data_IF_299216347051
#
_entry.id   IF_299216347051
#
_cell.length_a   1.000
_cell.length_b   1.000
_cell.length_c   1.000
_cell.angle_alpha   90.00
_cell.angle_beta   90.00
_cell.angle_gamma   90.00
#
_symmetry.space_group_name_H-M   'P 1'
#
loop_
_entity.id
_entity.type
_entity.pdbx_description
1 polymer ?
#
# COMPACT_ATOMS: atom_id res chain seq x y z
N UNK A 1 -10.54 -2.68 0.81
CA UNK A 1 -12.28 -2.36 0.00
C UNK A 1 -12.83 -1.83 0.65
N UNK A 2 -13.72 -0.84 0.35
CA UNK A 2 -14.59 -0.12 0.93
C UNK A 2 -15.87 -0.63 1.64
N UNK A 3 -15.78 -0.23 2.79
CA UNK A 3 -17.04 -0.87 3.04
C UNK A 3 -18.93 -0.86 3.03
N UNK A 4 -19.22 -2.46 1.89
CA UNK A 4 -20.42 -2.21 1.35
C UNK A 4 -21.54 -1.88 1.88
N UNK A 5 -21.61 -1.71 3.73
CA UNK A 5 -22.70 -1.01 4.35
C UNK A 5 -22.75 0.69 4.39
N UNK A 6 -21.66 1.29 4.33
CA UNK A 6 -21.15 2.28 3.87
C UNK A 6 -21.74 3.06 2.84
N UNK A 7 -21.80 1.88 1.96
CA UNK A 7 -21.40 2.75 0.28
C UNK A 7 -23.14 2.74 0.60
N UNK A 8 -23.83 1.85 0.87
CA UNK A 8 -25.30 0.99 0.84
C UNK A 8 -26.08 2.31 1.67
N UNK A 9 -25.81 2.88 2.74
CA UNK A 9 -26.60 3.74 3.35
C UNK A 9 -25.61 5.05 2.77
N UNK A 10 -24.52 5.49 1.96
CA UNK A 10 -24.30 6.86 1.46
C UNK A 10 -24.33 7.18 0.48
N UNK A 11 -25.00 6.28 -0.34
CA UNK A 11 -24.75 5.92 -1.98
C UNK A 11 -24.27 7.54 -2.75
N UNK A 12 -25.02 8.49 -2.23
CA UNK A 12 -24.75 9.67 -3.50
C UNK A 12 -23.55 10.32 -2.98
N UNK A 13 -22.86 10.65 -1.80
CA UNK A 13 -22.02 11.18 -1.22
C UNK A 13 -20.70 9.77 -1.56
N UNK A 14 -20.77 8.66 -1.44
CA UNK A 14 -19.85 7.85 -1.69
C UNK A 14 -19.58 7.80 -3.35
N UNK A 15 -20.53 8.24 -4.06
CA UNK A 15 -20.58 8.51 -6.16
C UNK A 15 -19.86 9.70 -6.18
N UNK A 16 -20.34 10.82 -5.33
CA UNK A 16 -19.53 12.02 -5.57
C UNK A 16 -18.43 12.32 -5.30
N UNK A 17 -17.59 11.65 -4.27
CA UNK A 17 -16.17 11.39 -3.69
C UNK A 17 -15.18 10.71 -4.61
N UNK A 18 -16.22 9.44 -5.18
CA UNK A 18 -15.85 8.49 -6.07
C UNK A 18 -15.23 9.37 -7.27
N UNK A 19 -16.30 10.52 -8.16
CA UNK A 19 -16.19 11.02 -9.05
C UNK A 19 -14.85 11.94 -8.69
N UNK A 20 -14.79 12.34 -8.33
CA UNK A 20 -13.36 13.17 -7.74
C UNK A 20 -11.90 12.54 -8.27
N UNK A 21 -12.02 11.12 -8.23
CA UNK A 21 -10.81 10.56 -8.62
C UNK A 21 -11.04 10.29 -9.92
N UNK A 22 -11.41 11.01 -10.92
CA UNK A 22 -11.55 11.19 -12.05
C UNK A 22 -11.79 9.90 -12.95
N UNK A 23 -12.81 8.93 -12.84
CA UNK A 23 -13.48 8.09 -12.78
C UNK A 23 -15.13 7.93 -12.37
N UNK A 24 -15.83 7.46 -13.45
CA UNK A 24 -17.18 7.08 -13.24
C UNK A 24 -17.65 5.67 -12.93
N UNK A 25 -17.89 5.65 -11.05
CA UNK A 25 -18.06 4.19 -10.35
C UNK A 25 -19.68 4.28 -10.21
N UNK A 26 -20.57 5.11 -10.54
CA UNK A 26 -22.42 4.65 -10.74
C UNK A 26 -22.66 3.21 -11.06
N UNK A 27 -21.55 3.00 -11.95
CA UNK A 27 -22.19 1.26 -12.40
C UNK A 27 -22.17 0.10 -11.17
N UNK A 28 -20.65 0.25 -11.35
CA UNK A 28 -20.21 -0.57 -9.75
C UNK A 28 -20.88 -0.28 -8.47
N UNK A 29 -20.96 1.08 -8.56
CA UNK A 29 -21.71 0.84 -7.30
C UNK A 29 -23.14 0.48 -7.11
N UNK A 30 -23.87 0.70 -8.01
CA UNK A 30 -25.21 0.04 -8.70
C UNK A 30 -24.80 -1.17 -8.23
N UNK A 31 -24.35 -1.75 -9.03
CA UNK A 31 -23.98 -3.30 -8.74
C UNK A 31 -23.95 -4.28 -7.74
N UNK A 32 -22.63 -3.58 -6.41
CA UNK A 32 -22.26 -3.86 -5.48
C UNK A 32 -23.53 -3.73 -4.14
N UNK A 33 -24.17 -2.71 -4.64
CA UNK A 33 -25.40 -2.59 -3.60
C UNK A 33 -26.81 -3.71 -4.21
N UNK A 34 -27.10 -4.45 -5.48
CA UNK A 34 -28.12 -4.96 -5.89
C UNK A 34 -27.56 -6.45 -5.54
N UNK A 35 -25.98 -6.53 -5.20
CA UNK A 35 -25.81 -7.98 -4.59
C UNK A 35 -25.29 -7.92 -3.71
N UNK A 36 -25.27 -6.68 -2.42
CA UNK A 36 -25.54 -7.23 -1.49
C UNK A 36 -26.96 -7.14 -0.92
N UNK A 37 -27.96 -6.72 -1.53
CA UNK A 37 -29.37 -6.63 -1.13
C UNK A 37 -29.50 -8.52 -1.17
N UNK A 38 -29.19 -9.01 -2.69
CA UNK A 38 -29.83 -10.53 -2.86
C UNK A 38 -28.42 -11.25 -1.68
N UNK A 39 -27.47 -10.98 -1.40
CA UNK A 39 -27.22 -11.43 -0.25
C UNK A 39 -28.23 -11.50 0.89
N UNK A 40 -27.86 -10.15 1.55
CA UNK A 40 -29.10 -10.07 2.86
C UNK A 40 -30.80 -11.11 2.61
N UNK A 41 -31.00 -10.88 1.36
CA UNK A 41 -32.40 -11.74 1.37
C UNK A 41 -31.99 -13.37 1.79
N UNK A 42 -30.97 -13.92 0.89
CA UNK A 42 -30.18 -15.49 0.96
C UNK A 42 -30.09 -15.56 2.27
N UNK A 43 -29.14 -14.63 3.31
CA UNK A 43 -29.09 -15.36 4.58
C UNK A 43 -30.24 -15.35 5.48
N UNK A 44 -31.54 -14.79 5.08
CA UNK A 44 -32.42 -14.20 6.27
C UNK A 44 -33.18 -15.81 5.54
N UNK A 45 -33.08 -16.06 4.24
CA UNK A 45 -33.85 -17.46 3.82
C UNK A 45 -33.55 -18.59 4.34
N UNK A 46 -31.92 -18.47 4.28
CA UNK A 46 -31.48 -19.82 4.69
C UNK A 46 -31.64 -20.33 6.24
N UNK A 47 -31.28 -18.66 7.58
CA UNK A 47 -31.55 -18.56 8.97
C UNK A 47 -33.15 -19.26 8.88
N UNK A 48 -34.43 -18.94 8.20
CA UNK A 48 -35.67 -19.29 8.04
C UNK A 48 -35.74 -20.50 7.80
N UNK A 49 -35.43 -21.35 7.17
CA UNK A 49 -35.01 -22.83 6.87
C UNK A 49 -34.50 -23.40 7.71
N UNK A 50 -33.62 -23.00 8.57
CA UNK A 50 -33.10 -23.82 9.31
C UNK A 50 -33.44 -23.30 10.60
N UNK A 51 -33.83 -22.76 11.09
CA UNK A 51 -34.96 -22.32 11.89
C UNK A 51 -36.44 -23.31 12.15
N UNK A 52 -36.66 -23.17 11.01
CA UNK A 52 -37.91 -24.47 10.72
C UNK A 52 -37.43 -25.57 10.53
N UNK A 53 -36.32 -26.13 9.81
CA UNK A 53 -35.78 -27.27 10.42
C UNK A 53 -35.69 -28.01 11.64
N UNK A 54 -35.37 -26.98 12.36
CA UNK A 54 -35.03 -27.41 13.95
C UNK A 54 -36.55 -27.53 14.37
N UNK A 55 -37.37 -26.98 14.57
CA UNK A 55 -38.85 -27.00 14.83
C UNK A 55 -39.03 -28.35 14.78
N UNK A 56 -39.42 -28.88 12.94
CA UNK A 56 -39.54 -30.23 12.75
C UNK A 56 -38.77 -31.17 13.06
N UNK A 57 -37.58 -30.80 13.43
CA UNK A 57 -36.94 -31.80 14.08
C UNK A 57 -37.36 -32.24 15.48
N UNK A 58 -37.56 -31.10 15.98
CA UNK A 58 -38.09 -31.70 17.46
C UNK A 58 -39.48 -32.15 17.80
N UNK A 59 -40.48 -31.84 16.67
CA UNK A 59 -41.63 -32.62 16.22
C UNK A 59 -41.64 -33.71 16.10
N UNK A 60 -40.77 -34.60 15.33
CA UNK A 60 -40.43 -35.78 15.09
C UNK A 60 -40.02 -36.33 16.33
N UNK A 61 -39.72 -35.47 17.51
CA UNK A 61 -39.21 -36.37 18.70
C UNK A 61 -40.20 -36.69 19.58
N UNK A 62 -41.58 -36.09 19.68
CA UNK A 62 -42.95 -36.38 19.77
C UNK A 62 -43.67 -37.07 19.20
N UNK A 63 -43.66 -37.25 17.87
CA UNK A 63 -44.50 -37.91 17.00
C UNK A 63 -44.16 -39.36 16.90
N UNK A 64 -42.49 -39.62 17.33
CA UNK A 64 -42.26 -41.20 17.78
C UNK A 64 -42.35 -41.36 18.92
N UNK A 65 -43.00 -40.56 20.45
CA UNK A 65 -43.48 -41.22 21.65
C UNK A 65 -44.81 -41.59 21.07
N UNK A 66 -45.64 -41.14 20.28
CA UNK A 66 -47.16 -41.28 19.82
C UNK A 66 -47.01 -42.26 19.06
N UNK A 67 -46.26 -42.79 18.16
CA UNK A 67 -46.21 -43.97 17.17
C UNK A 67 -46.62 -43.50 16.08
N UNK A 68 -46.65 -42.17 15.27
CA UNK A 68 -47.49 -42.03 14.39
C UNK A 68 -46.64 -41.65 13.19
N UNK A 69 -46.02 -42.97 12.80
CA UNK A 69 -45.00 -43.09 11.65
C UNK A 69 -44.90 -42.33 10.05
N UNK A 70 -46.07 -42.32 10.02
CA UNK A 70 -47.02 -41.48 8.61
C UNK A 70 -46.51 -40.17 8.83
N UNK A 71 -47.30 -39.24 10.03
CA UNK A 71 -46.44 -38.08 9.80
C UNK A 71 -45.01 -37.68 9.99
N UNK A 72 -44.35 -38.75 10.80
CA UNK A 72 -43.12 -38.62 10.58
C UNK A 72 -42.28 -38.75 9.62
N UNK A 73 -42.75 -39.82 8.66
CA UNK A 73 -42.36 -39.64 6.90
C UNK A 73 -42.40 -38.41 6.35
N UNK A 74 -43.84 -37.93 6.07
CA UNK A 74 -44.30 -36.14 5.99
C UNK A 74 -43.22 -35.50 5.92
N UNK A 75 -42.81 -35.15 7.49
CA UNK A 75 -42.05 -34.20 8.22
C UNK A 75 -40.33 -34.39 7.70
N UNK A 76 -40.07 -35.71 7.68
CA UNK A 76 -38.45 -36.11 7.10
C UNK A 76 -38.60 -35.91 5.20
N UNK A 77 -39.83 -35.75 4.62
CA UNK A 77 -39.59 -35.61 3.38
C UNK A 77 -39.62 -34.18 3.26
N UNK A 78 -39.94 -33.08 3.81
CA UNK A 78 -40.00 -31.71 4.10
C UNK A 78 -38.76 -31.68 5.10
N UNK A 79 -38.54 -32.14 5.65
CA UNK A 79 -36.46 -31.69 6.12
C UNK A 79 -35.48 -31.91 4.95
N UNK A 80 -35.70 -32.78 3.75
CA UNK A 80 -34.84 -33.44 3.13
C UNK A 80 -35.29 -32.53 2.05
N UNK A 81 -36.05 -31.83 1.30
CA UNK A 81 -36.67 -30.86 0.64
C UNK A 81 -35.66 -29.31 1.08
N UNK A 82 -36.05 -29.05 2.42
CA UNK A 82 -35.38 -27.60 3.15
C UNK A 82 -33.80 -27.56 2.66
N UNK A 83 -33.26 -29.37 2.93
CA UNK A 83 -32.06 -28.68 3.24
C UNK A 83 -31.20 -29.15 1.63
N UNK A 84 -32.16 -29.44 0.53
CA UNK A 84 -31.47 -29.43 -0.84
C UNK A 84 -31.86 -28.02 -0.96
N UNK A 85 -32.72 -27.06 -0.63
CA UNK A 85 -32.63 -25.53 -0.64
C UNK A 85 -31.84 -24.89 0.18
N UNK A 86 -31.59 -25.05 1.08
CA UNK A 86 -30.43 -24.60 1.51
C UNK A 86 -28.77 -24.61 1.05
N UNK A 87 -28.88 -26.08 0.66
CA UNK A 87 -27.24 -26.37 -0.55
C UNK A 87 -27.37 -25.42 -1.69
N UNK A 88 -28.47 -24.90 -1.83
CA UNK A 88 -28.65 -24.50 -3.56
C UNK A 88 -28.53 -22.85 -3.25
N UNK A 89 -29.18 -22.56 -2.02
CA UNK A 89 -28.51 -21.01 -1.68
C UNK A 89 -27.27 -20.70 -1.09
N UNK A 90 -26.79 -21.80 -0.33
CA UNK A 90 -25.35 -21.07 -0.16
C UNK A 90 -24.70 -21.52 -1.29
N UNK A 91 -24.83 -22.12 -2.29
CA UNK A 91 -23.97 -21.86 -3.32
C UNK A 91 -24.25 -20.63 -4.44
N UNK A 92 -25.56 -20.65 -4.12
CA UNK A 92 -25.92 -18.60 -4.83
C UNK A 92 -24.93 -17.88 -3.85
N UNK A 93 -25.13 -17.75 -2.34
CA UNK A 93 -24.49 -17.16 -1.84
C UNK A 93 -22.95 -16.91 -1.90
N UNK A 94 -22.34 -17.72 -2.14
CA UNK A 94 -20.83 -17.88 -2.46
C UNK A 94 -20.60 -17.03 -3.79
N UNK A 95 -21.77 -17.36 -4.75
CA UNK A 95 -21.13 -16.82 -6.67
C UNK A 95 -22.00 -15.38 -6.02
N UNK A 96 -23.06 -15.01 -5.03
CA UNK A 96 -23.22 -13.56 -5.24
C UNK A 96 -21.84 -12.80 -4.34
N UNK A 97 -21.55 -13.40 -3.18
CA UNK A 97 -19.94 -12.36 -2.52
C UNK A 97 -18.95 -12.50 -3.10
N UNK A 98 -18.76 -13.85 -4.07
CA UNK A 98 -17.54 -13.53 -5.20
C UNK A 98 -17.78 -12.38 -5.91
N UNK A 99 -19.09 -12.46 -6.62
CA UNK A 99 -19.02 -10.94 -7.69
C UNK A 99 -19.67 -9.86 -7.43
N UNK A 100 -19.60 -9.86 -6.26
CA UNK A 100 -19.89 -8.09 -4.87
C UNK A 100 -18.32 -7.83 -4.97
N UNK A 101 -17.16 -9.00 -3.93
CA UNK A 101 -16.04 -8.46 -3.84
C UNK A 101 -15.00 -8.44 -4.89
N UNK A 102 -15.43 -8.88 -6.16
CA UNK A 102 -14.36 -9.07 -7.83
C UNK A 102 -14.64 -7.21 -7.96
N UNK A 103 -15.91 -6.85 -7.67
CA UNK A 103 -16.09 -5.53 -8.21
C UNK A 103 -15.56 -4.88 -7.06
N UNK A 104 -15.72 -5.16 -5.74
CA UNK A 104 -15.35 -4.09 -4.70
C UNK A 104 -13.62 -3.88 -4.81
N UNK A 105 -12.95 -4.68 -5.27
CA UNK A 105 -11.46 -4.92 -5.16
C UNK A 105 -10.90 -4.02 -6.35
N UNK A 106 -12.00 -3.85 -7.77
CA UNK A 106 -11.58 -2.64 -8.35
C UNK A 106 -12.04 -1.26 -7.89
N UNK A 107 -12.86 -0.85 -6.86
CA UNK A 107 -13.29 0.67 -6.47
C UNK A 107 -12.43 1.03 -5.60
N UNK A 108 -11.41 2.63 -5.97
CA UNK A 108 -10.47 2.75 -4.88
C UNK A 108 -11.25 3.52 -3.83
N UNK A 109 -10.14 3.27 -3.18
CA UNK A 109 -10.45 4.12 -1.83
C UNK A 109 -11.10 5.53 -2.05
N UNK A 110 -11.77 6.28 -0.88
CA UNK A 110 -12.36 7.22 -0.64
C UNK A 110 -11.82 8.27 -0.41
N UNK A 111 -11.17 9.36 -1.28
CA UNK A 111 -10.74 10.70 -0.47
C UNK A 111 -11.27 11.30 0.59
N UNK A 112 -10.23 11.75 1.75
CA UNK A 112 -10.70 12.44 3.08
C UNK A 112 -11.34 13.83 2.70
N UNK A 113 -12.23 14.17 3.79
CA UNK A 113 -12.82 15.71 2.88
C UNK A 113 -12.09 16.47 3.18
N UNK A 114 -10.51 16.54 3.46
CA UNK A 114 -9.46 17.69 3.48
C UNK A 114 -8.61 18.01 2.67
N UNK A 115 -8.85 16.89 1.26
CA UNK A 115 -7.98 16.39 -0.02
C UNK A 115 -8.57 17.61 -0.69
N UNK A 116 -7.94 18.24 -1.56
CA UNK A 116 -8.28 18.91 -3.00
C UNK A 116 -8.55 18.61 -3.62
N UNK A 117 -9.71 18.81 -4.04
CA UNK A 117 -10.00 18.14 -5.84
C UNK A 117 -9.45 18.76 -6.77
N UNK A 118 -8.81 17.63 -7.44
CA UNK A 118 -8.56 18.17 -8.87
C UNK A 118 -7.69 16.97 -9.51
N UNK A 119 -7.62 17.29 -10.59
CA UNK A 119 -7.40 16.15 -11.97
C UNK A 119 -6.15 15.27 -11.58
N UNK A 120 -5.13 16.35 -11.91
CA UNK A 120 -3.94 15.65 -11.82
C UNK A 120 -2.63 16.25 -10.59
N UNK A 121 -1.12 16.07 -11.42
CA UNK A 121 -0.42 16.31 -10.65
C UNK A 121 -0.19 17.77 -10.44
N UNK A 122 -0.47 18.59 -11.51
CA UNK A 122 -0.72 20.12 -11.80
C UNK A 122 -1.48 20.75 -10.51
N UNK A 123 -2.27 19.95 -9.96
CA UNK A 123 -3.19 20.18 -8.93
C UNK A 123 -3.26 20.08 -7.27
N UNK A 124 -2.10 19.48 -7.21
CA UNK A 124 -1.70 19.47 -6.30
C UNK A 124 -1.02 20.70 -4.87
N UNK A 125 -1.00 20.55 -3.54
CA UNK A 125 -0.97 21.81 -3.07
C UNK A 125 0.74 21.97 -2.31
N UNK A 126 1.66 22.68 -2.65
CA UNK A 126 2.65 22.91 -1.91
C UNK A 126 2.39 23.01 -0.15
N UNK A 127 2.59 22.13 0.94
CA UNK A 127 2.23 22.37 2.07
C UNK A 127 3.45 22.68 2.58
N UNK A 128 4.92 22.43 2.46
CA UNK A 128 5.92 23.13 3.25
C UNK A 128 6.98 23.15 1.90
N UNK A 129 8.05 23.54 2.33
CA UNK A 129 9.53 23.42 1.41
C UNK A 129 10.56 23.74 2.33
N UNK A 130 12.13 23.08 2.06
CA UNK A 130 13.01 23.40 3.30
C UNK A 130 13.45 24.81 2.30
N UNK A 131 14.23 25.42 3.35
CA UNK A 131 14.84 26.92 3.41
C UNK A 131 16.47 26.51 2.59
N UNK A 132 17.14 25.28 2.17
CA UNK A 132 17.90 24.96 1.93
C UNK A 132 18.44 25.43 0.35
N UNK A 133 19.64 26.66 0.49
CA UNK A 133 20.12 27.00 -0.93
C UNK A 133 20.97 25.62 -1.81
N UNK A 134 20.59 26.02 -2.76
CA UNK A 134 20.84 24.93 -3.43
C UNK A 134 22.67 24.95 -3.83
N UNK A 135 23.07 23.30 -3.39
CA UNK A 135 24.42 22.96 -2.49
C UNK A 135 24.96 23.01 -4.06
N UNK A 136 24.82 22.65 -4.89
CA UNK A 136 25.57 22.13 -6.54
C UNK A 136 25.29 23.39 -7.21
N UNK A 137 26.58 24.06 -7.74
CA UNK A 137 27.27 25.22 -8.84
C UNK A 137 26.87 24.28 -9.85
N UNK A 138 27.43 22.80 -10.32
CA UNK A 138 27.21 22.72 -10.97
C UNK A 138 26.08 21.43 -11.60
N UNK A 139 25.27 21.75 -12.44
CA UNK A 139 23.56 21.14 -12.77
C UNK A 139 24.15 20.04 -14.03
N UNK A 140 25.24 19.07 -13.37
CA UNK A 140 25.60 17.69 -14.04
C UNK A 140 24.39 16.65 -13.99
N UNK A 141 23.57 15.90 -14.71
CA UNK A 141 22.98 14.91 -14.10
C UNK A 141 23.81 13.83 -13.65
N UNK A 142 22.78 13.02 -12.84
CA UNK A 142 23.27 12.19 -11.90
C UNK A 142 24.39 10.49 -12.04
N UNK A 143 23.78 10.21 -13.98
CA UNK A 143 23.96 9.08 -14.68
C UNK A 143 25.54 9.40 -15.11
N UNK A 144 25.83 10.89 -15.40
CA UNK A 144 27.04 11.36 -16.03
C UNK A 144 27.72 11.12 -14.54
N UNK A 145 27.39 11.77 -13.51
CA UNK A 145 28.68 11.77 -12.29
C UNK A 145 29.07 10.31 -11.88
N UNK A 146 27.97 9.40 -12.00
CA UNK A 146 27.91 8.48 -11.46
C UNK A 146 28.65 7.42 -12.62
N UNK A 147 28.80 7.69 -13.95
CA UNK A 147 29.40 6.89 -14.79
C UNK A 147 31.21 7.62 -14.64
N UNK A 148 31.91 8.70 -14.62
CA UNK A 148 32.45 9.63 -14.07
C UNK A 148 33.07 9.01 -13.07
N UNK A 149 32.60 8.61 -12.19
CA UNK A 149 33.30 8.16 -10.74
C UNK A 149 33.32 6.69 -10.36
N UNK A 150 32.51 6.38 -11.59
CA UNK A 150 32.42 4.56 -11.68
C UNK A 150 31.57 3.81 -10.45
N UNK A 151 30.74 4.67 -10.37
CA UNK A 151 29.85 4.23 -8.86
C UNK A 151 28.40 3.33 -9.46
N UNK A 152 28.04 3.69 -10.97
CA UNK A 152 27.20 2.82 -11.58
C UNK A 152 27.76 2.32 -12.88
N UNK A 153 27.41 0.98 -13.46
CA UNK A 153 27.71 0.45 -15.26
C UNK A 153 26.18 0.84 -15.31
N UNK A 154 26.12 1.24 -16.36
CA UNK A 154 24.17 1.40 -16.85
C UNK A 154 24.56 0.61 -18.13
N UNK A 155 25.84 -0.08 -18.70
CA UNK A 155 25.79 -0.76 -19.54
C UNK A 155 25.58 -2.39 -19.01
N UNK A 156 26.39 -2.80 -17.80
CA UNK A 156 25.77 -4.20 -17.50
C UNK A 156 24.70 -4.44 -17.02
N UNK A 157 24.12 -3.46 -16.50
CA UNK A 157 22.80 -3.91 -15.96
C UNK A 157 21.75 -4.41 -17.32
N UNK A 158 22.01 -3.47 -18.41
CA UNK A 158 21.05 -3.92 -19.63
C UNK A 158 21.42 -5.28 -20.09
N UNK A 159 22.69 -5.38 -20.02
CA UNK A 159 23.09 -6.66 -20.61
C UNK A 159 22.95 -8.03 -19.73
N UNK A 160 22.59 -8.04 -18.74
CA UNK A 160 22.09 -9.01 -17.33
C UNK A 160 20.17 -9.50 -17.59
N UNK A 161 19.62 -8.35 -17.56
CA UNK A 161 18.43 -7.96 -17.23
C UNK A 161 17.34 -6.87 -17.91
N UNK A 162 18.27 -6.44 -19.11
CA UNK A 162 17.34 -5.45 -19.77
C UNK A 162 17.57 -4.35 -19.61
N UNK A 163 16.58 -3.41 -20.42
CA UNK A 163 16.77 -1.35 -20.17
C UNK A 163 15.63 -1.45 -18.74
N UNK A 164 16.36 -0.14 -18.11
CA UNK A 164 16.14 0.09 -16.61
C UNK A 164 16.54 -0.88 -15.28
N UNK A 165 17.48 -2.11 -15.37
CA UNK A 165 18.45 -2.27 -15.09
C UNK A 165 19.76 -1.59 -15.13
N UNK A 166 20.27 -1.34 -13.21
CA UNK A 166 21.74 -1.17 -13.35
C UNK A 166 22.82 -1.68 -12.30
N UNK A 167 23.77 -1.56 -12.62
CA UNK A 167 24.75 -2.20 -11.78
C UNK A 167 25.40 -1.66 -10.71
N UNK A 168 25.32 -1.31 -9.06
CA UNK A 168 26.58 -0.03 -8.93
C UNK A 168 27.75 -1.27 -8.28
N UNK A 169 28.53 -0.71 -8.59
CA UNK A 169 30.21 -0.76 -8.68
C UNK A 169 31.15 -0.32 -7.21
N UNK A 170 31.84 -0.95 -6.62
CA UNK A 170 32.92 -0.39 -6.05
C UNK A 170 32.23 0.65 -4.81
N UNK A 171 32.85 1.57 -4.79
CA UNK A 171 31.58 2.42 -3.82
C UNK A 171 30.52 2.99 -3.85
N UNK A 172 29.81 2.62 -5.03
CA UNK A 172 28.63 3.22 -5.20
C UNK A 172 27.80 2.20 -5.14
N UNK A 173 28.00 0.69 -4.81
CA UNK A 173 27.75 -0.26 -3.91
C UNK A 173 27.54 -0.11 -2.12
N UNK A 174 29.04 0.13 -2.50
CA UNK A 174 29.15 0.51 -0.53
C UNK A 174 28.26 1.72 -0.21
N UNK A 175 27.68 3.02 -1.18
CA UNK A 175 26.72 4.24 -0.98
C UNK A 175 25.41 3.06 -0.60
N UNK A 176 24.67 2.41 -1.15
CA UNK A 176 24.12 1.79 -1.19
C UNK A 176 23.55 0.85 0.05
N UNK A 177 24.22 -0.27 0.61
CA UNK A 177 24.26 -0.52 1.93
C UNK A 177 24.64 0.45 3.17
N UNK A 178 25.17 0.87 3.47
CA UNK A 178 25.82 2.47 4.08
C UNK A 178 24.11 3.46 4.48
N UNK A 179 23.41 3.89 3.22
CA UNK A 179 22.49 4.81 3.09
C UNK A 179 21.45 3.68 3.64
N UNK A 180 21.47 2.26 3.41
CA UNK A 180 20.15 1.49 3.89
C UNK A 180 19.96 1.39 5.33
N UNK A 181 21.59 1.35 6.36
CA UNK A 181 22.11 0.88 7.21
C UNK A 181 21.68 2.20 8.48
N UNK A 182 22.47 3.14 7.72
CA UNK A 182 21.80 4.54 8.18
C UNK A 182 20.52 5.16 8.06
N UNK A 183 19.43 4.91 7.40
CA UNK A 183 17.75 5.06 7.15
C UNK A 183 17.38 3.73 8.45
N UNK A 184 17.81 2.61 8.35
CA UNK A 184 17.12 1.85 9.23
C UNK A 184 17.07 2.04 10.48
N UNK A 185 19.12 2.65 11.00
CA UNK A 185 19.04 2.93 12.18
C UNK A 185 18.58 3.98 12.53
N UNK A 186 17.92 5.33 11.67
CA UNK A 186 17.50 6.58 12.31
C UNK A 186 15.85 5.85 12.25
N UNK A 187 14.93 4.85 11.59
CA UNK A 187 13.87 4.80 12.25
C UNK A 187 13.72 3.87 13.55
N UNK A 188 14.49 2.67 13.43
CA UNK A 188 14.83 2.37 14.57
C UNK A 188 14.86 3.12 15.66
N UNK A 189 16.05 3.85 15.64
CA UNK A 189 15.81 4.85 17.14
C UNK A 189 14.53 5.91 17.35
N UNK A 190 13.56 5.67 16.29
CA UNK A 190 12.22 6.39 16.80
C UNK A 190 11.12 5.52 16.81
N UNK A 191 11.76 4.32 17.18
CA UNK A 191 10.28 3.46 17.78
C UNK A 191 9.64 2.60 16.63
N UNK A 192 10.11 2.25 15.51
CA UNK A 192 9.99 1.47 14.17
C UNK A 192 10.47 0.13 14.76
N UNK A 193 9.99 -0.76 14.89
CA UNK A 193 10.47 -2.01 14.56
C UNK A 193 11.08 -3.12 13.48
N UNK A 194 12.24 -2.91 13.01
CA UNK A 194 12.91 -3.31 11.87
C UNK A 194 12.53 -5.24 11.52
N UNK A 195 12.07 -5.51 10.27
CA UNK A 195 11.70 -6.91 9.86
C UNK A 195 12.41 -7.14 8.45
N UNK A 196 13.18 -8.26 8.66
CA UNK A 196 13.88 -8.87 7.43
C UNK A 196 12.80 -9.67 6.92
N UNK A 197 12.15 -9.39 5.51
CA UNK A 197 11.17 -10.07 4.97
C UNK A 197 11.40 -10.71 3.56
N UNK A 198 10.50 -11.69 2.79
CA UNK A 198 10.72 -12.19 1.66
C UNK A 198 10.05 -11.42 0.93
N UNK A 199 10.82 -11.17 -0.03
CA UNK A 199 10.87 -10.66 -1.55
C UNK A 199 9.75 -11.08 -2.53
N UNK A 200 9.28 -12.26 -2.25
CA UNK A 200 8.17 -13.30 -3.07
C UNK A 200 7.32 -13.24 -1.98
N UNK A 201 6.03 -13.04 -2.32
CA UNK A 201 4.56 -12.98 -1.33
C UNK A 201 3.49 -13.54 -2.68
N UNK A 202 2.63 -14.41 -1.91
CA UNK A 202 1.50 -14.80 -2.47
C UNK A 202 0.66 -13.80 -3.24
N UNK A 203 -0.40 -14.61 -3.73
CA UNK A 203 -1.30 -13.27 -4.43
C UNK A 203 -2.48 -13.00 -2.96
N UNK A 204 -2.91 -13.35 -2.31
CA UNK A 204 -3.19 -12.68 -0.90
C UNK A 204 -3.16 -11.28 -0.37
N UNK A 205 -1.60 -11.73 -0.09
CA UNK A 205 -0.95 -10.37 0.60
C UNK A 205 -1.09 -9.45 -0.28
N UNK A 206 -0.89 -9.52 -1.67
CA UNK A 206 -0.59 -8.68 -2.67
C UNK A 206 -2.22 -7.50 -3.08
N UNK A 207 -3.18 -9.00 -2.81
CA UNK A 207 -4.91 -8.36 -2.68
C UNK A 207 -4.81 -7.51 -1.35
N UNK A 208 -4.25 -7.88 -0.19
CA UNK A 208 -4.28 -7.21 1.26
C UNK A 208 -4.25 -5.75 1.14
N UNK A 209 -3.33 -5.29 0.42
CA UNK A 209 -2.73 -3.86 0.28
C UNK A 209 -3.27 -3.45 -1.11
N UNK A 210 -4.21 -3.80 -1.99
CA UNK A 210 -4.37 -3.28 -2.84
C UNK A 210 -3.91 -3.25 -4.20
N UNK A 211 -2.90 -4.22 -4.58
CA UNK A 211 -1.76 -3.83 -5.59
C UNK A 211 -2.64 -5.53 -6.23
N UNK A 212 -3.00 -6.04 -6.10
CA UNK A 212 -4.45 -6.79 -7.63
C UNK A 212 -5.66 -6.48 -6.72
N UNK A 213 -6.68 -6.51 -7.89
CA UNK A 213 -6.52 -6.57 -9.25
C UNK A 213 -5.73 -5.72 -9.93
N UNK A 214 -5.67 -4.35 -9.01
CA UNK A 214 -5.70 -3.14 -10.22
C UNK A 214 -3.94 -2.96 -11.28
N UNK A 215 -3.55 -3.42 -10.16
CA UNK A 215 -1.62 -2.75 -10.89
C UNK A 215 -1.65 -4.72 -11.53
N UNK A 216 -1.92 -5.85 -11.67
CA UNK A 216 -1.21 -6.95 -11.97
C UNK A 216 -0.22 -6.37 -13.23
N UNK A 217 -0.44 -5.90 -13.93
CA UNK A 217 0.48 -5.68 -15.06
C UNK A 217 2.07 -4.95 -15.10
N UNK A 218 1.69 -4.21 -14.16
CA UNK A 218 3.28 -3.90 -13.17
C UNK A 218 3.37 -4.54 -11.80
N UNK A 219 2.85 -6.10 -11.97
CA UNK A 219 3.59 -6.86 -10.75
C UNK A 219 4.59 -7.76 -11.81
N UNK A 220 6.31 -8.51 -10.99
CA UNK A 220 6.69 -9.37 -11.62
C UNK A 220 6.13 -10.98 -10.95
N UNK A 221 5.68 -12.02 -11.70
CA UNK A 221 5.03 -12.83 -11.24
C UNK A 221 5.53 -14.00 -11.36
N UNK A 222 5.58 -14.80 -10.69
CA UNK A 222 6.80 -16.15 -10.47
C UNK A 222 5.54 -17.20 -10.42
N UNK A 223 5.67 -18.56 -11.18
CA UNK A 223 4.37 -19.34 -10.69
C UNK A 223 2.60 -18.59 -10.72
N UNK A 224 2.48 -18.86 -8.99
CA UNK A 224 1.59 -18.69 -8.50
C UNK A 224 1.97 -17.35 -7.10
N UNK A 225 3.11 -16.51 -7.20
CA UNK A 225 3.71 -15.91 -6.29
C UNK A 225 4.35 -14.60 -6.89
N UNK A 226 4.40 -13.57 -6.44
CA UNK A 226 5.08 -12.11 -6.71
C UNK A 226 6.24 -11.60 -6.17
N UNK A 227 6.65 -11.16 -7.12
CA UNK A 227 7.92 -9.97 -6.67
C UNK A 227 7.65 -9.17 -5.87
N UNK A 228 8.04 -8.63 -4.66
CA UNK A 228 7.28 -7.52 -4.04
C UNK A 228 7.29 -5.76 -4.66
N UNK A 229 6.44 -5.39 -5.07
CA UNK A 229 6.68 -3.63 -5.79
C UNK A 229 6.96 -2.82 -4.16
N UNK A 230 6.80 -3.19 -3.21
CA UNK A 230 6.96 -2.33 -1.96
C UNK A 230 7.43 -3.17 -1.00
N UNK A 231 8.12 -3.54 0.11
CA UNK A 231 7.96 -3.57 1.56
C UNK A 231 6.81 -3.62 2.09
N UNK A 232 5.59 -2.02 1.69
CA UNK A 232 4.37 -2.18 2.49
C UNK A 232 3.59 -3.84 2.29
N UNK A 233 3.75 -4.06 1.28
CA UNK A 233 3.08 -5.58 1.12
C UNK A 233 3.18 -6.71 1.92
N UNK A 234 4.22 -7.01 2.72
CA UNK A 234 4.38 -8.07 3.11
C UNK A 234 4.65 -7.36 4.18
N UNK A 235 5.22 -6.25 4.85
CA UNK A 235 4.87 -5.58 6.20
C UNK A 235 3.37 -5.20 6.94
N UNK A 236 2.49 -4.83 5.78
CA UNK A 236 1.31 -4.73 6.15
C UNK A 236 0.73 -5.82 6.74
N UNK A 237 0.88 -7.42 5.81
CA UNK A 237 -0.08 -8.23 5.88
C UNK A 237 0.80 -9.33 7.28
N UNK A 238 1.69 -8.87 7.77
CA UNK A 238 1.90 -9.28 8.97
C UNK A 238 0.59 -9.68 9.83
N UNK A 239 -0.03 -8.55 10.08
CA UNK A 239 -1.69 -8.67 10.75
C UNK A 239 -2.88 -9.14 9.91
N UNK A 240 -2.38 -10.09 9.14
CA UNK A 240 -3.99 -10.58 8.30
C UNK A 240 -4.22 -11.26 9.18
N UNK A 241 -5.70 -11.38 8.80
CA UNK A 241 -6.75 -12.39 10.10
C UNK A 241 -6.29 -11.86 11.11
N UNK A 242 -5.32 -11.34 11.40
CA UNK A 242 -5.24 -10.59 13.41
C UNK A 242 -6.50 -10.60 13.86
N UNK A 243 -6.33 -10.45 14.98
CA UNK A 243 -7.18 -9.36 16.16
C UNK A 243 -5.40 -8.70 17.47
N UNK A 244 -5.54 -7.39 16.67
CA UNK A 244 -4.89 -6.80 17.53
C UNK A 244 -5.09 -6.15 18.49
N UNK A 245 -4.03 -6.11 20.22
CA UNK A 245 -4.12 -5.65 21.01
C UNK A 245 -4.05 -4.03 21.13
N UNK A 246 -5.19 -3.61 21.11
CA UNK A 246 -5.67 -2.01 20.76
C UNK A 246 -4.49 -1.21 21.98
N UNK A 247 -4.02 -1.67 22.59
CA UNK A 247 -3.38 -0.96 23.90
C UNK A 247 -1.87 -1.29 23.57
N UNK A 248 -1.22 -1.71 22.17
CA UNK A 248 -0.24 -2.06 21.44
C UNK A 248 -0.43 -0.85 20.20
N UNK A 249 -1.09 -0.55 20.18
CA UNK A 249 -1.50 0.69 19.08
C UNK A 249 -1.04 1.89 19.32
N UNK A 250 0.03 2.78 18.67
CA UNK A 250 0.21 2.64 16.88
C UNK A 250 1.50 1.44 17.17
N UNK A 251 1.56 1.07 16.26
CA UNK A 251 2.32 -0.09 15.68
C UNK A 251 3.19 0.22 14.75
N UNK A 252 4.70 0.66 14.88
CA UNK A 252 5.23 1.15 13.74
C UNK A 252 6.17 0.16 13.42
N UNK A 253 6.51 -0.10 12.06
CA UNK A 253 7.30 -0.94 11.59
C UNK A 253 8.20 -0.58 10.35
N UNK A 254 9.20 -1.16 10.08
CA UNK A 254 10.24 -0.69 8.83
C UNK A 254 10.80 -1.63 8.44
N UNK A 255 11.34 -1.90 6.90
CA UNK A 255 11.97 -2.75 6.65
C UNK A 255 13.19 -2.73 5.51
N UNK A 256 13.84 -2.54 4.83
CA UNK A 256 14.93 -2.50 3.74
C UNK A 256 14.45 -4.00 2.82
N UNK A 257 14.14 -3.66 1.32
CA UNK A 257 14.49 -4.70 0.59
C UNK A 257 14.12 -4.39 -1.10
N UNK A 258 14.83 -4.69 -1.31
CA UNK A 258 14.65 -4.43 -2.93
C UNK A 258 13.04 -4.71 -3.60
N UNK A 259 12.76 -3.91 -4.28
CA UNK A 259 11.47 -4.00 -5.19
C UNK A 259 11.24 -3.97 -6.06
N UNK A 260 10.23 -4.05 -7.17
CA UNK A 260 10.07 -4.96 -8.48
C UNK A 260 8.80 -4.34 -9.33
N UNK A 261 9.29 -3.89 -10.44
CA UNK A 261 7.90 -2.93 -11.04
C UNK A 261 8.02 -3.24 -12.41
N UNK A 262 7.14 -3.98 -13.13
CA UNK A 262 6.89 -3.76 -15.29
C UNK A 262 6.99 -2.73 -15.28
N UNK A 263 6.88 -1.51 -14.71
CA UNK A 263 5.99 0.26 -15.43
C UNK A 263 5.42 -0.19 -16.66
N UNK A 264 4.46 -1.04 -16.68
CA UNK A 264 4.13 -0.97 -17.79
C UNK A 264 3.07 0.41 -18.11
N UNK A 265 2.98 1.09 -17.75
CA UNK A 265 2.43 2.82 -18.09
C UNK A 265 3.62 3.56 -18.38
N UNK A 266 4.88 3.60 -17.90
CA UNK A 266 5.88 4.76 -18.09
C UNK A 266 6.56 4.52 -19.40
N UNK A 267 6.35 3.95 -20.17
CA UNK A 267 6.92 4.39 -21.86
C UNK A 267 7.55 5.85 -22.41
N UNK A 268 8.53 5.80 -22.12
CA UNK A 268 9.00 6.92 -22.70
C UNK A 268 9.76 8.14 -21.75
N UNK A 269 9.30 8.17 -20.09
CA UNK A 269 9.52 8.74 -18.79
C UNK A 269 10.68 8.15 -18.50
N UNK A 270 11.68 9.01 -18.00
CA UNK A 270 12.94 9.02 -17.23
C UNK A 270 13.41 8.10 -17.38
N UNK A 271 14.25 7.80 -18.93
CA UNK A 271 14.59 6.27 -19.81
C UNK A 271 16.00 6.32 -19.35
N UNK A 272 16.89 7.42 -18.66
CA UNK A 272 18.12 7.96 -18.54
C UNK A 272 18.03 7.82 -16.66
N UNK A 273 18.98 7.24 -16.12
CA UNK A 273 19.80 7.21 -14.62
C UNK A 273 19.19 6.35 -13.79
N UNK A 274 18.69 6.87 -12.79
CA UNK A 274 18.27 6.20 -11.63
C UNK A 274 16.94 6.24 -10.88
N UNK A 275 16.13 6.93 -11.66
CA UNK A 275 15.12 7.88 -11.38
C UNK A 275 13.75 6.67 -11.27
N UNK A 276 13.92 5.87 -12.32
CA UNK A 276 12.97 5.15 -12.53
C UNK A 276 13.61 3.54 -12.95
N UNK A 277 13.14 2.39 -12.34
CA UNK A 277 13.91 1.17 -12.80
C UNK A 277 13.13 0.22 -12.20
N UNK A 278 13.21 -1.17 -12.87
CA UNK A 278 12.25 -2.58 -12.76
C UNK A 278 12.83 -3.13 -11.35
N UNK A 279 13.87 -2.83 -10.98
CA UNK A 279 14.33 -3.37 -9.51
C UNK A 279 15.23 -2.06 -8.88
N UNK A 280 15.17 -1.88 -7.55
CA UNK A 280 15.36 -0.30 -6.63
C UNK A 280 15.15 -1.16 -5.21
N UNK A 281 15.83 -0.03 -4.83
CA UNK A 281 16.21 -0.18 -2.90
C UNK A 281 15.27 0.76 -2.17
N UNK A 282 14.59 0.55 -1.33
CA UNK A 282 13.61 1.15 -0.49
C UNK A 282 13.60 1.07 0.95
N UNK A 283 14.02 1.64 1.83
CA UNK A 283 13.22 1.57 2.96
C UNK A 283 11.82 2.14 2.94
N UNK A 284 10.78 1.14 4.02
CA UNK A 284 9.56 1.30 3.99
C UNK A 284 9.12 1.54 5.34
N UNK A 285 8.38 2.30 5.70
CA UNK A 285 7.64 2.54 6.53
C UNK A 285 6.11 2.29 6.81
N UNK A 286 5.74 1.42 7.75
CA UNK A 286 4.13 1.15 7.75
C UNK A 286 3.80 1.38 9.35
N UNK A 287 2.62 1.98 9.57
CA UNK A 287 1.67 2.33 10.80
C UNK A 287 0.71 1.09 10.83
N UNK A 288 0.59 0.88 12.30
CA UNK A 288 -1.04 0.74 12.66
C UNK A 288 -1.26 1.52 13.41
N UNK A 289 -2.73 2.28 13.09
CA UNK A 289 -3.29 2.72 13.91
C UNK A 289 -4.62 2.81 13.96
N UNK A 290 -5.64 3.19 15.26
CA UNK A 290 -6.80 3.25 15.82
C UNK A 290 -7.07 4.61 14.62
N UNK A 291 -8.41 4.86 14.14
CA UNK A 291 -9.07 5.46 13.69
C UNK A 291 -8.92 6.82 13.77
N UNK A 292 -9.14 7.39 15.08
CA UNK A 292 -8.85 8.77 15.63
C UNK A 292 -7.66 8.73 15.64
N UNK A 293 -6.76 8.50 15.62
CA UNK A 293 -5.51 8.97 15.82
C UNK A 293 -4.21 8.79 14.23
N UNK A 294 -5.26 8.04 13.41
CA UNK A 294 -4.66 7.69 12.39
C UNK A 294 -4.40 9.27 11.37
N UNK A 295 -4.86 10.15 11.24
CA UNK A 295 -4.36 11.41 10.80
C UNK A 295 -3.44 11.97 11.11
N UNK A 296 -2.98 12.22 12.53
CA UNK A 296 -2.03 12.37 13.11
C UNK A 296 -0.47 11.41 13.64
N UNK A 297 -0.74 9.73 12.88
CA UNK A 297 0.42 9.40 12.38
C UNK A 297 0.38 9.47 11.14
N UNK A 298 -0.25 9.94 10.34
CA UNK A 298 0.55 10.63 8.99
C UNK A 298 1.39 11.24 9.06
N UNK A 299 0.90 12.66 9.81
CA UNK A 299 1.90 13.58 10.17
C UNK A 299 3.19 13.15 10.54
N UNK A 300 2.77 12.60 11.95
CA UNK A 300 4.09 11.86 12.39
C UNK A 300 5.16 11.08 11.37
N UNK A 301 4.51 10.27 9.87
CA UNK A 301 4.93 9.60 9.20
C UNK A 301 5.94 10.33 7.81
N UNK A 302 5.29 11.63 7.80
CA UNK A 302 5.82 12.38 7.09
C UNK A 302 6.97 13.24 7.82
N UNK A 303 7.13 13.53 8.84
CA UNK A 303 8.50 14.08 9.71
C UNK A 303 9.49 13.19 9.75
N UNK A 304 8.91 11.61 9.73
CA UNK A 304 10.07 10.73 10.16
C UNK A 304 10.65 10.85 8.64
N UNK A 305 10.15 10.57 7.28
CA UNK A 305 10.43 10.84 6.07
C UNK A 305 11.43 11.86 5.50
N UNK A 306 10.66 13.35 6.15
CA UNK A 306 11.69 14.68 6.11
C UNK A 306 13.30 14.31 6.94
N UNK A 307 12.89 13.97 7.78
CA UNK A 307 14.29 13.80 8.91
C UNK A 307 15.69 13.09 8.48
N UNK A 308 15.21 12.44 7.18
CA UNK A 308 16.31 11.95 6.36
C UNK A 308 16.68 12.72 5.81
N UNK A 309 15.68 13.66 4.56
CA UNK A 309 15.93 14.56 3.88
C UNK A 309 16.82 15.55 4.26
N UNK A 310 16.85 16.31 5.74
CA UNK A 310 17.71 17.13 6.71
C UNK A 310 18.76 16.15 6.81
N UNK A 311 18.59 15.07 7.38
CA UNK A 311 19.86 14.34 8.09
C UNK A 311 21.05 14.23 6.46
N UNK A 312 20.84 14.57 5.13
CA UNK A 312 21.48 14.33 4.25
C UNK A 312 21.62 15.91 3.85
N UNK A 313 20.97 16.58 4.21
CA UNK A 313 20.98 18.67 4.02
C UNK A 313 20.79 18.91 2.56
N UNK A 314 19.68 17.87 2.30
CA UNK A 314 18.70 17.68 0.83
C UNK A 314 17.55 18.99 0.72
N UNK A 315 18.13 19.71 -0.73
CA UNK A 315 16.55 20.79 -0.67
C UNK A 315 15.37 19.87 -0.99
N UNK A 316 14.42 20.29 -0.10
CA UNK A 316 12.83 19.38 -0.41
C UNK A 316 11.73 20.19 -0.17
N UNK A 317 10.54 19.58 -1.10
CA UNK A 317 9.70 20.13 -0.32
C UNK A 317 8.59 18.82 -0.17
N UNK A 318 7.31 18.97 0.55
CA UNK A 318 6.21 18.72 0.69
C UNK A 318 5.05 18.80 0.13
N UNK A 319 4.25 18.35 -0.64
CA UNK A 319 3.09 17.97 -1.43
C UNK A 319 2.13 17.36 -0.80
N UNK A 320 0.79 17.94 -0.56
CA UNK A 320 -0.10 16.87 -0.51
C UNK A 320 -1.05 16.68 -1.97
N UNK A 321 -1.39 15.42 -2.22
CA UNK A 321 -1.83 15.04 -3.54
C UNK A 321 -3.28 15.60 -3.80
N UNK A 322 -3.83 15.84 -4.71
CA UNK A 322 -5.21 16.22 -5.41
C UNK A 322 -6.03 14.83 -5.26
N UNK A 323 -7.04 14.70 -4.97
CA UNK A 323 -8.07 13.42 -5.78
C UNK A 323 -7.66 12.71 -6.83
N UNK A 324 -7.15 13.26 -7.83
CA UNK A 324 -6.68 12.96 -9.06
C UNK A 324 -5.65 11.89 -9.23
N UNK A 325 -4.61 12.71 -8.01
CA UNK A 325 -3.12 12.05 -8.80
C UNK A 325 -3.20 11.29 -7.21
N UNK A 326 -3.99 10.92 -6.16
CA UNK A 326 -3.82 10.27 -5.20
C UNK A 326 -3.86 8.43 -5.68
N UNK A 327 -3.31 7.27 -4.73
CA UNK A 327 -2.87 6.20 -4.86
C UNK A 327 -4.43 5.64 -4.66
N UNK A 328 -4.44 4.08 -5.60
CA UNK A 328 -5.54 3.23 -5.10
C UNK A 328 -5.95 3.20 -3.83
N UNK A 329 -5.24 3.16 -2.77
CA UNK A 329 -5.92 2.50 -1.62
C UNK A 329 -5.87 3.76 -0.74
N UNK A 330 -5.51 5.11 -1.04
CA UNK A 330 -5.28 6.00 -0.56
C UNK A 330 -6.45 6.69 0.26
N UNK A 331 -6.64 7.18 1.85
CA UNK A 331 -7.51 8.35 1.93
C UNK A 331 -7.03 9.53 1.73
N UNK A 332 -5.81 9.60 2.47
CA UNK A 332 -4.57 11.00 2.17
C UNK A 332 -3.42 10.92 1.66
N UNK A 333 -2.79 11.39 0.83
CA UNK A 333 -1.20 11.22 0.75
C UNK A 333 -0.15 12.65 1.04
N UNK A 334 0.68 12.74 1.24
CA UNK A 334 1.67 13.46 0.76
C UNK A 334 3.00 13.00 0.33
N UNK A 335 3.69 13.38 -0.47
CA UNK A 335 4.62 13.46 -1.06
C UNK A 335 6.00 13.96 -1.16
N UNK A 336 6.33 13.69 -0.24
CA UNK A 336 7.81 14.35 -0.49
C UNK A 336 9.01 14.58 -1.79
N UNK A 337 9.60 15.61 -1.70
CA UNK A 337 9.98 15.82 -3.34
C UNK A 337 11.28 16.61 -3.22
N UNK A 338 12.38 15.69 -3.84
CA UNK A 338 13.62 16.05 -3.25
C UNK A 338 14.30 17.23 -5.06
N UNK A 339 14.99 18.33 -4.26
CA UNK A 339 15.02 18.96 -5.63
C UNK A 339 16.57 18.31 -6.70
N UNK A 340 16.67 18.11 -7.86
CA UNK A 340 17.46 17.79 -9.20
C UNK A 340 17.42 19.38 -9.95
N UNK A 341 19.33 19.69 -9.57
CA UNK A 341 19.55 20.64 -9.89
C UNK A 341 19.59 20.78 -11.42
N UNK A 342 20.24 19.21 -12.37
CA UNK A 342 20.45 19.04 -13.66
C UNK A 342 18.82 19.00 -14.38
N UNK A 343 17.70 19.06 -13.57
CA UNK A 343 16.69 19.22 -14.56
C UNK A 343 15.70 20.52 -13.95
N UNK A 344 16.26 20.85 -13.08
CA UNK A 344 15.69 21.97 -12.33
C UNK A 344 14.20 21.99 -12.08
N UNK A 345 14.04 20.63 -11.58
CA UNK A 345 12.50 19.97 -11.04
C UNK A 345 13.03 19.73 -9.29
N UNK A 346 11.72 19.19 -8.61
CA UNK A 346 11.38 18.44 -7.24
C UNK A 346 11.26 17.04 -7.69
N UNK A 347 11.88 15.86 -7.77
CA UNK A 347 11.20 14.51 -7.81
C UNK A 347 10.50 14.27 -7.30
N UNK A 348 9.42 13.27 -6.82
CA UNK A 348 9.49 12.54 -5.72
C UNK A 348 10.39 11.54 -5.27
N UNK A 349 10.45 11.44 -4.30
CA UNK A 349 11.60 10.45 -2.74
C UNK A 349 10.84 9.38 -2.26
N UNK A 350 9.57 10.28 -1.71
CA UNK A 350 8.81 9.11 -0.86
C UNK A 350 7.28 10.14 -0.95
N UNK A 351 6.43 8.63 -0.28
CA UNK A 351 5.28 8.92 -0.78
C UNK A 351 4.23 8.31 0.88
N UNK A 352 3.95 9.14 1.61
CA UNK A 352 3.28 8.82 2.51
C UNK A 352 1.94 8.81 2.79
N UNK A 353 1.10 7.72 3.15
CA UNK A 353 0.16 7.12 2.54
C UNK A 353 -1.00 7.33 4.05
N UNK A 354 -2.09 7.82 4.35
CA UNK A 354 -3.39 7.00 5.02
C UNK A 354 -4.03 5.84 3.88
N UNK A 355 -4.20 5.15 4.37
CA UNK A 355 -5.56 4.38 3.90
C UNK A 355 -6.63 3.89 4.56
N UNK A 356 -6.94 4.63 5.83
CA UNK A 356 -7.99 4.07 6.71
C UNK A 356 -7.80 2.63 6.94
N UNK A 357 -8.91 2.22 6.92
CA UNK A 357 -9.42 0.61 7.17
C UNK A 357 -9.30 -0.18 5.65
N UNK A 358 -9.23 0.34 4.63
CA UNK A 358 -9.67 -0.26 3.30
C UNK A 358 -8.35 -1.28 3.24
N UNK A 359 -7.16 -1.26 3.08
CA UNK A 359 -6.28 -2.29 3.47
C UNK A 359 -6.41 -3.24 4.44
N UNK A 360 -7.09 -2.89 5.49
CA UNK A 360 -7.70 -3.75 6.98
C UNK A 360 -8.48 -4.42 6.47
N UNK A 361 -9.59 -4.00 5.61
CA UNK A 361 -10.75 -5.22 5.20
C UNK A 361 -10.39 -5.92 4.12
N UNK A 362 -9.55 -5.58 3.36
CA UNK A 362 -9.25 -6.76 2.80
C UNK A 362 -8.41 -7.63 3.10
N UNK A 363 -7.50 -7.70 4.09
CA UNK A 363 -6.52 -8.72 4.80
C UNK A 363 -7.55 -8.86 6.46
N UNK A 364 -8.65 -8.50 6.74
CA UNK A 364 -9.42 -9.00 7.97
C UNK A 364 -8.24 -8.68 9.14
N UNK A 365 -7.72 -7.33 9.23
CA UNK A 365 -6.85 -6.81 10.45
C UNK A 365 -7.60 -5.89 11.11
N UNK A 366 -7.73 -6.95 12.48
CA UNK A 366 -8.87 -5.48 13.91
C UNK A 366 -7.77 -5.32 14.83
N UNK A 367 -8.49 -4.85 15.78
CA UNK A 367 -7.94 -4.65 16.92
C UNK A 367 -9.51 -5.26 18.45
N UNK A 368 -9.16 -4.61 18.97
CA UNK A 368 -10.22 -4.79 20.38
C UNK A 368 -10.22 -3.43 21.00
N UNK A 369 -11.15 -2.46 21.04
CA UNK A 369 -11.19 -1.16 21.61
C UNK A 369 -11.37 -1.28 23.21
N UNK A 370 -11.24 -0.48 23.91
CA UNK A 370 -11.42 -0.15 25.04
C UNK A 370 -12.70 -1.05 25.54
N UNK A 371 -13.98 -0.75 24.69
CA UNK A 371 -15.27 -1.52 25.16
C UNK A 371 -15.15 -2.97 24.51
N UNK A 372 -14.18 -3.46 24.27
CA UNK A 372 -13.84 -4.71 23.90
C UNK A 372 -14.57 -5.18 22.39
N UNK A 373 -15.01 -3.83 21.63
CA UNK A 373 -15.41 -4.21 20.52
C UNK A 373 -14.60 -4.23 19.31
N UNK A 374 -15.00 -5.18 18.63
CA UNK A 374 -13.66 -5.55 17.40
C UNK A 374 -13.79 -4.67 16.52
N UNK A 375 -13.12 -3.83 16.33
CA UNK A 375 -12.89 -2.99 14.64
C UNK A 375 -11.59 -2.91 14.08
N UNK A 376 -11.56 -2.17 12.72
CA UNK A 376 -10.66 -2.33 11.37
C UNK A 376 -9.71 -1.51 12.25
N UNK A 377 -8.38 -1.62 12.24
CA UNK A 377 -7.39 -0.70 12.59
C UNK A 377 -7.14 -0.19 10.85
N UNK A 378 -6.54 0.96 11.01
CA UNK A 378 -6.11 1.89 9.94
C UNK A 378 -4.49 1.33 9.67
N UNK A 379 -4.20 1.05 8.48
CA UNK A 379 -2.84 1.50 8.21
C UNK A 379 -2.80 2.71 7.31
N UNK A 380 -0.99 2.66 7.49
CA UNK A 380 -0.32 3.97 6.84
C UNK A 380 0.74 3.36 6.38
N UNK A 381 1.04 3.60 5.01
CA UNK A 381 2.53 3.64 4.43
C UNK A 381 3.53 4.66 4.26
N UNK A 382 4.80 4.56 3.86
CA UNK A 382 5.86 5.51 3.45
C UNK A 382 7.02 5.37 3.25
N UNK A 383 7.42 5.88 2.26
CA UNK A 383 8.89 5.41 2.03
C UNK A 383 10.25 6.17 2.93
N UNK A 384 10.78 5.28 3.36
CA UNK A 384 12.02 5.67 4.09
C UNK A 384 13.06 5.88 4.02
N UNK A 385 13.66 6.07 2.80
CA UNK A 385 13.10 6.84 1.27
C UNK A 385 13.37 5.46 0.94
N UNK A 386 13.41 5.81 -0.62
CA UNK A 386 14.00 5.27 -2.19
C UNK A 386 15.32 5.83 -2.12
N UNK A 387 16.20 5.03 -1.91
CA UNK A 387 17.58 4.64 -1.81
C UNK A 387 18.40 4.71 -2.67
N UNK A 388 17.74 4.94 -4.22
CA UNK A 388 18.42 5.13 -5.62
C UNK A 388 18.01 6.49 -5.68
N UNK A 389 16.99 6.87 -5.65
CA UNK A 389 16.67 8.38 -5.92
C UNK A 389 17.73 8.99 -5.02
N UNK A 390 17.83 8.37 -3.49
CA UNK A 390 18.47 9.36 -2.99
C UNK A 390 20.04 9.41 -3.35
N UNK A 391 20.90 8.51 -3.45
CA UNK A 391 21.65 8.30 -3.81
C UNK A 391 22.32 9.61 -5.40
N UNK A 392 20.65 9.58 -6.26
CA UNK A 392 20.93 10.54 -7.58
C UNK A 392 20.85 11.90 -6.65
N UNK A 393 19.83 12.26 -6.29
CA UNK A 393 19.76 13.37 -5.30
C UNK A 393 21.06 13.94 -4.55
N UNK A 394 21.91 13.21 -3.83
CA UNK A 394 23.50 13.14 -3.55
C UNK A 394 24.09 13.62 -4.56
N UNK A 395 24.33 12.55 -6.01
CA UNK A 395 24.86 12.95 -6.54
C UNK A 395 25.15 14.45 -6.92
N UNK A 396 23.71 14.60 -7.59
CA UNK A 396 23.45 15.98 -8.26
C UNK A 396 23.82 17.37 -7.10
N UNK A 397 23.24 17.34 -5.77
CA UNK A 397 23.68 18.27 -5.18
C UNK A 397 24.69 18.51 -4.48
N UNK A 398 25.77 17.54 -4.21
CA UNK A 398 27.06 17.10 -3.49
C UNK A 398 28.13 17.12 -4.73
N UNK A 399 27.58 17.62 -6.28
CA UNK A 399 28.52 17.27 -7.37
C UNK A 399 29.16 18.59 -7.68
N UNK A 400 30.79 19.27 -7.65
CA UNK A 400 31.07 20.01 -7.45
C UNK A 400 31.90 20.53 -9.07
N UNK A 401 31.57 19.52 -10.11
CA UNK A 401 32.33 19.34 -11.29
C UNK A 401 33.67 18.27 -11.33
N UNK A 402 34.46 18.23 -10.59
CA UNK A 402 35.65 17.40 -9.99
C UNK A 402 35.32 16.27 -9.39
N UNK A 403 34.69 16.47 -7.86
CA UNK A 403 34.49 15.55 -7.45
C UNK A 403 33.12 15.77 -6.97
N UNK A 404 32.44 14.27 -5.67
CA UNK A 404 31.54 14.26 -5.71
C UNK A 404 31.82 14.41 -3.81
N UNK A 405 31.47 15.53 -3.53
CA UNK A 405 31.88 15.85 -2.10
C UNK A 405 30.43 14.80 -1.09
N UNK A 406 31.04 14.40 0.32
CA UNK A 406 30.15 13.27 0.93
C UNK A 406 29.49 14.61 2.00
N UNK A 407 27.95 14.26 1.58
CA UNK A 407 27.34 14.54 3.62
C UNK A 407 28.16 14.25 4.87
N UNK A 408 27.82 15.15 5.65
CA UNK A 408 28.55 14.49 7.31
C UNK A 408 28.56 13.40 7.80
N UNK A 409 27.17 13.45 7.37
CA UNK A 409 26.62 11.37 7.85
C UNK A 409 27.21 10.71 6.85
N UNK A 410 27.65 10.64 5.92
CA UNK A 410 28.17 9.37 4.84
C UNK A 410 29.62 9.42 5.64
N UNK A 411 30.27 10.64 6.31
CA UNK A 411 32.00 10.38 6.37
C UNK A 411 32.68 9.60 6.37
N UNK A 412 31.84 8.95 8.27
CA UNK A 412 32.54 8.04 9.00
C UNK A 412 32.47 6.63 8.57
N UNK A 413 31.68 6.27 7.30
CA UNK A 413 31.24 4.88 6.57
C UNK A 413 32.54 5.00 5.85
N UNK A 414 33.04 6.40 5.14
CA UNK A 414 33.90 6.30 4.08
C UNK A 414 35.03 6.79 4.81
N UNK A 415 36.11 6.20 5.93
CA UNK A 415 36.99 6.24 6.51
C UNK A 415 37.15 7.78 6.72
N UNK A 416 36.47 8.86 7.21
CA UNK A 416 36.59 10.08 6.92
C UNK A 416 36.63 10.69 6.16
N UNK A 417 36.79 10.34 4.74
CA UNK A 417 36.85 10.66 3.41
C UNK A 417 35.59 11.80 3.09
N UNK A 418 36.32 13.20 2.75
CA UNK A 418 34.83 14.56 2.80
C UNK A 418 34.57 13.78 0.92
N UNK A 419 35.02 13.31 0.11
CA UNK A 419 34.68 13.43 -1.14
C UNK A 419 35.47 11.92 -1.62
N UNK A 420 34.36 11.89 -2.98
CA UNK A 420 34.65 10.65 -3.88
C UNK A 420 35.45 11.12 -5.12
N UNK A 421 36.60 10.56 -5.89
CA UNK A 421 36.87 11.07 -6.91
C UNK A 421 37.37 10.16 -7.45
#
# INVERSE_FOLDING_TARGET
MLDINFIEENQKDVEKRLNHRGNDFSKDLKFVVEKNKRRKEILVEVEKLKATKNQLSKEIGFLIRDQKNGEIEQIKNKIVQMDVQIVELDEELKIVVKEMNDVLAGIPNLPDESVVVGADENDNVEVRKSSHPNLSTQAEPHWEIATKLQLVDFELGPKLSGSRFLVYTGLGSKLVRVIADILLTRHTNHGYKEFFLPVIVNAEAMYGTGQLPKFEEDAYKTGDQYLIPTAEVPLTNIHANEIIDGNKLPLNYTSFTQCFRQEAGSAGRDTKGMIRLHQFNKVELVKFAKPEESMNELEKLVIDAEAILKLFDLPYRVIQLCTGDMGFSSLKTYDLEVWFPSQNKYREISSCSNCGDFQARNMMARYKDENNKTQYVHTLNGSGLAIDRLIAAIMENYWDGEKLNLPPVLQPYFNNQKFIK
#
